data_IF_398615294186
#
_entry.id   IF_398615294186
#
_cell.length_a   1.000
_cell.length_b   1.000
_cell.length_c   1.000
_cell.angle_alpha   90.00
_cell.angle_beta   90.00
_cell.angle_gamma   90.00
#
_symmetry.space_group_name_H-M   'P 1'
#
loop_
_entity.id
_entity.type
_entity.pdbx_description
1 polymer ?
#
# COMPACT_ATOMS: atom_id res chain seq x y z
N UNK A 1 -0.74 -17.35 20.90
CA UNK A 1 0.79 -16.67 20.42
C UNK A 1 0.70 -16.68 19.05
N UNK A 2 0.69 -15.14 18.80
CA UNK A 2 0.37 -15.10 17.16
C UNK A 2 2.15 -15.14 16.39
N UNK A 3 2.02 -16.02 15.75
CA UNK A 3 3.12 -16.26 14.65
C UNK A 3 3.68 -14.58 13.71
N UNK A 4 4.59 -14.50 13.42
CA UNK A 4 4.78 -13.15 13.19
C UNK A 4 5.49 -13.82 11.36
N UNK A 5 4.84 -12.94 10.51
CA UNK A 5 4.73 -13.39 9.40
C UNK A 5 5.32 -11.62 8.18
N UNK A 6 6.57 -11.64 8.01
CA UNK A 6 7.12 -10.27 7.07
C UNK A 6 7.22 -11.18 6.31
N UNK A 7 7.01 -9.62 5.25
CA UNK A 7 7.07 -9.26 3.92
C UNK A 7 9.17 -8.47 3.95
N UNK A 8 9.80 -9.10 3.09
CA UNK A 8 10.85 -8.21 2.71
C UNK A 8 11.35 -7.52 1.18
N UNK A 9 10.91 -6.51 0.85
CA UNK A 9 10.85 -6.06 0.17
C UNK A 9 12.34 -5.49 -0.69
N UNK A 10 13.50 -5.76 -1.83
CA UNK A 10 14.17 -5.05 -2.26
C UNK A 10 13.34 -4.01 -3.38
N UNK A 11 13.42 -3.09 -3.47
CA UNK A 11 13.04 -2.48 -4.76
C UNK A 11 14.14 -1.74 -5.53
N UNK A 12 13.98 -1.53 -6.78
CA UNK A 12 14.74 -0.85 -8.40
C UNK A 12 14.88 0.41 -7.48
N UNK A 13 16.20 0.61 -7.13
CA UNK A 13 16.64 2.43 -7.13
C UNK A 13 16.68 2.82 -5.62
N UNK A 14 16.06 1.92 -4.73
CA UNK A 14 16.13 2.49 -3.39
C UNK A 14 17.18 1.37 -2.88
N UNK A 15 17.97 2.47 -2.12
CA UNK A 15 19.36 1.60 -1.38
C UNK A 15 18.64 0.56 -0.15
N UNK A 16 17.42 0.69 0.75
CA UNK A 16 17.45 0.19 1.82
C UNK A 16 16.34 -1.04 1.42
N UNK A 17 16.45 -2.04 2.00
CA UNK A 17 15.32 -2.78 1.91
C UNK A 17 13.83 -2.16 2.90
N UNK A 18 12.31 -3.05 2.32
CA UNK A 18 11.66 -2.23 2.98
C UNK A 18 10.95 -3.78 4.10
N UNK A 19 10.45 -3.78 4.95
CA UNK A 19 10.36 -4.74 5.81
C UNK A 19 9.02 -4.45 6.72
N UNK A 20 8.12 -5.32 6.33
CA UNK A 20 6.61 -4.78 7.23
C UNK A 20 6.15 -6.22 7.68
N UNK A 21 5.63 -6.09 8.56
CA UNK A 21 4.98 -7.16 9.21
C UNK A 21 3.21 -6.80 8.99
N UNK A 22 3.13 -8.43 8.68
CA UNK A 22 1.74 -8.47 8.04
C UNK A 22 1.12 -9.30 8.81
N UNK A 23 -0.26 -9.74 8.35
CA UNK A 23 -1.38 -10.54 9.04
C UNK A 23 -1.26 -11.89 7.70
N UNK A 24 -1.51 -13.04 8.44
CA UNK A 24 -1.26 -14.09 7.93
C UNK A 24 -1.93 -14.20 6.18
N UNK A 25 -2.96 -13.73 6.08
CA UNK A 25 -3.72 -13.32 5.29
C UNK A 25 -3.21 -12.83 3.91
N UNK A 26 -2.37 -11.86 4.29
CA UNK A 26 -1.81 -11.00 3.74
C UNK A 26 -0.54 -11.36 2.81
N UNK A 27 0.29 -12.00 3.63
CA UNK A 27 1.11 -12.79 3.62
C UNK A 27 1.16 -14.10 2.33
N UNK A 28 0.27 -14.85 2.48
CA UNK A 28 -0.41 -15.34 1.87
C UNK A 28 -0.55 -15.00 0.28
N UNK A 29 -1.66 -14.01 0.45
CA UNK A 29 -1.83 -13.62 -0.72
C UNK A 29 -0.81 -12.84 -1.53
N UNK A 30 0.17 -12.16 -1.24
CA UNK A 30 1.82 -11.51 -1.70
C UNK A 30 2.10 -12.73 -2.53
N UNK A 31 2.39 -13.98 -1.53
CA UNK A 31 3.03 -15.54 -2.06
C UNK A 31 2.88 -15.46 -3.39
N UNK A 32 1.29 -15.58 -3.50
CA UNK A 32 0.42 -16.02 -4.59
C UNK A 32 0.51 -14.95 -5.67
N UNK A 33 0.54 -13.76 -5.00
CA UNK A 33 1.29 -12.36 -6.47
C UNK A 33 2.68 -13.19 -7.02
N UNK A 34 3.48 -13.33 -6.02
CA UNK A 34 4.93 -13.46 -6.46
C UNK A 34 5.22 -14.66 -6.88
N UNK A 35 4.23 -15.67 -6.81
CA UNK A 35 4.17 -17.32 -7.40
C UNK A 35 3.79 -17.05 -9.06
N UNK A 36 2.70 -16.43 -9.15
CA UNK A 36 2.16 -16.02 -10.51
C UNK A 36 3.04 -15.84 -11.31
N UNK A 37 3.41 -16.60 -12.52
CA UNK A 37 4.48 -16.22 -14.04
C UNK A 37 3.57 -15.64 -14.39
N UNK A 38 2.48 -15.20 -14.65
CA UNK A 38 1.94 -14.35 -15.91
C UNK A 38 1.67 -13.07 -15.39
N UNK A 39 1.39 -12.12 -13.81
CA UNK A 39 1.31 -11.65 -12.92
C UNK A 39 3.61 -10.60 -12.86
N UNK A 40 4.37 -11.89 -12.88
CA UNK A 40 5.27 -11.05 -13.00
C UNK A 40 6.18 -10.90 -15.16
N UNK A 41 5.31 -11.80 -15.57
CA UNK A 41 6.19 -12.01 -16.71
C UNK A 41 5.31 -10.14 -17.27
N UNK A 42 3.73 -9.96 -17.18
CA UNK A 42 3.71 -8.83 -17.56
C UNK A 42 4.04 -7.27 -17.00
N UNK A 43 4.65 -7.25 -15.40
CA UNK A 43 5.30 -6.57 -14.73
C UNK A 43 4.35 -5.28 -14.10
N UNK A 44 3.16 -5.50 -14.37
CA UNK A 44 1.81 -4.62 -14.37
C UNK A 44 1.54 -4.43 -13.12
N UNK A 45 1.17 -3.11 -13.17
CA UNK A 45 0.03 -3.10 -11.62
C UNK A 45 0.85 -3.46 -10.48
N UNK A 46 0.19 -2.89 -9.18
CA UNK A 46 0.52 -3.07 -7.77
C UNK A 46 0.19 -4.14 -6.59
N UNK A 47 1.05 -4.35 -6.09
CA UNK A 47 0.23 -5.28 -4.77
C UNK A 47 -0.19 -4.75 -3.63
N UNK A 48 -0.88 -4.75 -3.47
CA UNK A 48 -1.34 -3.81 -2.08
C UNK A 48 -1.69 -5.36 -0.78
N UNK A 49 -1.57 -4.38 0.04
CA UNK A 49 -1.36 -5.21 1.55
C UNK A 49 -1.51 -4.25 3.00
N UNK A 50 -2.16 -4.40 3.52
CA UNK A 50 -2.52 -4.11 5.27
C UNK A 50 -1.54 -4.56 6.14
N UNK A 51 -0.40 -3.68 6.57
CA UNK A 51 0.49 -4.01 7.71
C UNK A 51 -0.33 -3.87 9.18
N UNK A 52 0.15 -4.59 10.15
CA UNK A 52 0.20 -4.76 11.83
C UNK A 52 0.23 -3.39 12.18
N UNK A 53 1.05 -2.88 11.63
CA UNK A 53 1.24 -1.56 12.45
C UNK A 53 0.56 -0.40 11.95
N UNK A 54 -0.75 -0.48 11.02
CA UNK A 54 -1.49 0.08 10.39
C UNK A 54 -1.37 1.38 9.53
N UNK A 55 -0.52 0.25 8.42
CA UNK A 55 -0.41 0.72 7.13
C UNK A 55 -0.92 0.35 6.27
N UNK A 56 -1.35 1.24 4.71
CA UNK A 56 -1.98 0.41 3.79
C UNK A 56 -0.48 0.00 2.82
N UNK A 57 -0.16 -0.09 2.22
CA UNK A 57 1.21 -0.49 1.47
C UNK A 57 0.32 -0.71 0.01
N UNK A 58 0.55 -0.36 -1.14
CA UNK A 58 1.10 -0.55 -2.59
C UNK A 58 2.19 -0.72 -2.87
N UNK A 59 2.41 -1.57 -3.95
CA UNK A 59 3.86 -2.03 -4.29
C UNK A 59 3.73 -2.39 -5.86
N UNK A 60 4.91 -1.44 -6.87
CA UNK A 60 4.65 -1.62 -8.24
C UNK A 60 5.23 -2.96 -8.49
N UNK A 61 4.95 -3.69 -8.94
CA UNK A 61 5.41 -5.10 -8.84
C UNK A 61 7.09 -4.80 -10.82
N UNK A 62 6.87 -4.16 -10.97
CA UNK A 62 7.83 -4.22 -12.09
C UNK A 62 9.06 -3.32 -11.57
N UNK A 63 9.53 -2.65 -10.37
CA UNK A 63 10.48 -2.45 -9.77
C UNK A 63 10.50 -3.56 -8.19
N UNK A 64 9.72 -4.34 -7.87
CA UNK A 64 10.74 -5.33 -6.99
C UNK A 64 11.66 -5.84 -7.88
N UNK A 65 12.72 -6.04 -7.00
CA UNK A 65 14.15 -6.54 -7.38
C UNK A 65 14.04 -7.99 -6.82
N UNK A 66 13.90 -7.97 -5.35
CA UNK A 66 13.51 -9.56 -4.75
C UNK A 66 12.61 -9.00 -3.48
N UNK A 67 11.80 -10.58 -3.51
CA UNK A 67 11.10 -11.06 -2.29
C UNK A 67 11.57 -12.03 -1.34
N UNK A 68 11.27 -11.40 0.40
CA UNK A 68 11.52 -12.57 1.28
C UNK A 68 10.64 -12.71 1.83
N UNK A 69 9.82 -13.59 2.23
CA UNK A 69 8.65 -14.53 2.72
C UNK A 69 9.34 -14.61 4.18
N UNK A 70 9.00 -13.95 5.31
CA UNK A 70 10.10 -14.91 6.32
C UNK A 70 8.74 -14.90 7.43
N UNK A 71 9.06 -16.05 8.20
CA UNK A 71 8.24 -16.94 9.13
C UNK A 71 9.20 -16.81 10.56
N UNK A 72 8.60 -16.08 11.53
CA UNK A 72 9.45 -16.16 12.73
C UNK A 72 8.52 -16.70 13.89
N UNK A 73 8.45 -18.27 14.43
CA UNK A 73 8.20 -18.74 15.13
C UNK A 73 8.70 -18.47 16.44
N UNK A 74 9.43 -17.49 16.47
CA UNK A 74 9.96 -16.94 17.60
C UNK A 74 9.46 -15.74 18.13
N UNK A 75 9.08 -15.19 18.65
CA UNK A 75 9.29 -13.79 18.96
C UNK A 75 10.67 -12.93 19.96
N UNK A 76 10.86 -12.08 19.15
CA UNK A 76 11.51 -10.99 20.02
C UNK A 76 10.44 -10.13 19.48
N UNK A 77 10.95 -9.16 20.65
CA UNK A 77 10.33 -7.94 20.66
C UNK A 77 10.93 -6.78 18.87
N UNK A 78 9.72 -6.97 18.23
CA UNK A 78 10.50 -6.17 17.39
C UNK A 78 10.16 -4.67 17.72
N UNK A 79 11.24 -3.93 17.69
CA UNK A 79 10.92 -2.50 17.88
C UNK A 79 10.36 -1.83 17.08
N UNK A 80 8.88 -2.23 17.48
CA UNK A 80 7.41 -1.90 16.49
C UNK A 80 7.69 0.03 16.27
N UNK A 81 7.92 0.16 15.17
CA UNK A 81 7.88 1.75 14.60
C UNK A 81 6.49 1.55 14.18
N UNK A 82 5.65 2.33 15.47
CA UNK A 82 4.35 2.51 14.99
C UNK A 82 4.24 3.70 13.26
N UNK A 83 2.95 3.06 12.91
CA UNK A 83 2.86 3.18 11.89
C UNK A 83 3.17 4.55 11.59
N UNK A 84 3.40 5.90 10.93
CA UNK A 84 3.32 7.02 10.16
C UNK A 84 2.15 7.48 9.75
N UNK A 85 2.03 8.94 10.58
CA UNK A 85 -0.19 9.37 10.26
C UNK A 85 0.52 10.14 8.50
N UNK A 86 1.70 10.70 8.12
CA UNK A 86 1.96 10.95 6.50
C UNK A 86 1.33 9.86 5.39
N UNK A 87 1.08 10.27 4.34
CA UNK A 87 1.16 9.79 3.00
C UNK A 87 3.32 9.59 2.63
N UNK A 88 3.30 8.24 2.41
CA UNK A 88 5.14 8.44 1.87
C UNK A 88 4.44 7.78 0.40
N UNK A 89 5.43 8.57 -0.59
CA UNK A 89 5.80 8.25 -1.66
C UNK A 89 6.85 7.72 -2.62
N UNK A 90 7.51 7.06 -2.62
CA UNK A 90 8.78 6.92 -3.35
C UNK A 90 8.67 6.55 -4.78
N UNK A 91 9.14 7.65 -5.79
CA UNK A 91 9.64 8.07 -7.20
C UNK A 91 10.63 6.83 -7.67
N UNK A 92 10.46 6.67 -9.25
CA UNK A 92 11.33 6.18 -9.98
C UNK A 92 12.43 7.63 -9.77
N UNK A 93 13.66 6.86 -9.62
CA UNK A 93 15.02 7.89 -9.85
C UNK A 93 15.38 8.43 -8.78
N UNK A 94 14.57 8.75 -8.10
CA UNK A 94 14.40 9.56 -6.42
C UNK A 94 14.89 8.76 -5.84
N UNK A 95 15.66 9.21 -4.51
CA UNK A 95 16.35 8.75 -3.40
C UNK A 95 15.65 9.40 -2.04
N UNK A 96 15.11 10.57 -1.92
CA UNK A 96 14.31 11.42 -1.20
C UNK A 96 12.40 10.59 -1.09
N UNK A 97 12.01 10.30 -0.25
CA UNK A 97 10.94 9.83 -0.14
C UNK A 97 9.93 11.46 -0.22
N UNK A 98 8.43 11.07 -0.94
CA UNK A 98 7.67 12.84 -1.15
C UNK A 98 6.98 12.38 0.36
N UNK A 99 7.05 12.82 1.11
CA UNK A 99 5.70 13.14 2.43
C UNK A 99 4.87 14.25 2.22
N UNK A 100 3.40 13.59 2.42
CA UNK A 100 2.34 14.15 1.83
C UNK A 100 1.39 13.77 3.13
N UNK A 101 0.07 14.97 3.13
CA UNK A 101 -1.44 14.59 3.85
C UNK A 101 -2.14 13.93 3.56
N UNK A 102 -3.29 13.20 3.60
CA UNK A 102 -4.49 13.44 3.07
C UNK A 102 -4.85 14.45 4.12
N UNK A 103 -5.02 15.93 3.40
CA UNK A 103 -6.02 16.83 4.37
C UNK A 103 -7.18 16.47 4.41
N UNK A 104 -8.56 17.13 4.39
CA UNK A 104 -9.69 16.61 4.45
C UNK A 104 -10.55 16.06 3.72
N UNK A 105 -9.84 15.44 2.43
CA UNK A 105 -10.22 14.91 1.65
C UNK A 105 -9.93 13.40 1.63
N UNK A 106 -10.30 12.35 2.39
CA UNK A 106 -10.38 11.06 2.92
C UNK A 106 -10.20 10.23 1.20
N UNK A 107 -11.32 10.75 0.31
CA UNK A 107 -12.06 10.04 -0.49
C UNK A 107 -10.82 10.42 -2.27
N UNK A 108 -9.90 11.00 -2.04
CA UNK A 108 -8.87 10.98 -3.07
C UNK A 108 -7.47 9.80 -3.14
N UNK A 109 -7.48 9.49 -1.78
CA UNK A 109 -6.66 8.27 -1.24
C UNK A 109 -7.21 7.24 -1.54
N UNK A 110 -8.36 6.45 -1.05
CA UNK A 110 -9.03 5.67 -1.20
C UNK A 110 -9.40 5.38 -2.70
N UNK A 111 -9.81 6.29 -3.54
CA UNK A 111 -9.90 6.31 -5.17
C UNK A 111 -8.75 5.73 -5.74
N UNK A 112 -7.34 6.37 -4.97
CA UNK A 112 -5.90 5.97 -5.62
C UNK A 112 -5.56 4.58 -5.34
N UNK A 113 -6.33 3.84 -4.30
CA UNK A 113 -5.81 2.58 -3.60
C UNK A 113 -6.67 1.54 -3.96
N UNK A 114 -8.15 2.46 -4.91
CA UNK A 114 -8.80 1.18 -5.56
C UNK A 114 -8.52 0.95 -6.89
N UNK A 115 -7.49 2.09 -7.78
CA UNK A 115 -7.06 2.21 -8.96
C UNK A 115 -6.18 1.56 -9.24
N UNK A 116 -4.99 1.39 -7.84
CA UNK A 116 -4.03 0.41 -7.81
C UNK A 116 -4.27 -1.00 -8.00
N UNK A 117 -5.17 -1.05 -7.21
CA UNK A 117 -5.92 -2.83 -7.10
C UNK A 117 -6.44 -3.33 -8.17
N UNK A 118 -6.18 -2.47 -9.41
CA UNK A 118 -6.83 -2.61 -10.56
C UNK A 118 -8.21 -2.48 -11.00
N UNK A 119 -8.56 -1.30 -10.43
CA UNK A 119 -10.07 -0.46 -11.12
C UNK A 119 -9.76 0.19 -11.93
N UNK A 120 -11.09 0.69 -13.33
CA UNK A 120 -10.93 0.88 -14.05
C UNK A 120 -10.84 2.16 -14.26
N UNK A 121 -11.15 3.15 -13.76
CA UNK A 121 -11.40 4.87 -13.13
C UNK A 121 -9.13 4.84 -13.53
N UNK A 122 -8.83 5.76 -14.49
CA UNK A 122 -7.67 6.35 -14.58
C UNK A 122 -7.35 7.32 -13.67
N UNK A 123 -6.45 7.20 -12.51
CA UNK A 123 -6.08 8.34 -12.08
C UNK A 123 -4.40 8.85 -12.03
N UNK A 124 -4.28 9.44 -13.11
CA UNK A 124 -3.02 9.52 -13.79
C UNK A 124 -2.22 10.23 -12.59
N UNK A 125 -2.77 11.30 -12.04
CA UNK A 125 -2.50 12.78 -11.53
C UNK A 125 -3.25 12.69 -9.84
N UNK A 126 -3.31 12.22 -9.16
CA UNK A 126 -3.71 12.44 -8.16
C UNK A 126 -3.20 13.41 -6.98
N UNK A 127 -4.18 14.60 -6.44
CA UNK A 127 -3.80 15.49 -5.42
C UNK A 127 -3.49 15.31 -4.68
N UNK A 128 -2.34 15.96 -3.45
CA UNK A 128 -2.41 15.55 -2.45
C UNK A 128 -1.80 16.96 -1.59
N UNK A 129 -1.75 17.07 -0.23
CA UNK A 129 -1.52 18.64 0.49
C UNK A 129 0.20 17.76 1.04
N UNK A 130 1.15 18.85 0.66
CA UNK A 130 2.49 18.72 1.37
C UNK A 130 2.46 19.14 2.54
N UNK A 131 3.38 18.90 3.69
CA UNK A 131 3.45 19.62 4.47
C UNK A 131 3.37 21.00 5.06
N UNK A 132 3.57 21.95 3.82
CA UNK A 132 3.67 23.17 3.63
C UNK A 132 1.98 23.81 3.48
N UNK A 133 0.81 22.87 3.24
CA UNK A 133 -0.21 22.79 2.94
C UNK A 133 -0.28 23.49 1.24
N UNK A 134 0.74 22.92 0.51
CA UNK A 134 0.61 23.14 -0.98
C UNK A 134 0.53 22.16 -1.99
N UNK A 135 -0.65 22.29 -2.79
CA UNK A 135 -1.17 21.25 -3.90
C UNK A 135 0.01 20.61 -4.28
N UNK A 136 0.37 19.34 -4.28
CA UNK A 136 1.45 18.15 -5.19
C UNK A 136 1.03 17.28 -5.78
N UNK A 137 0.81 17.10 -7.23
CA UNK A 137 0.67 15.65 -8.03
C UNK A 137 1.14 14.76 -8.06
N UNK A 138 0.84 13.73 -7.61
CA UNK A 138 1.75 12.30 -8.17
C UNK A 138 1.61 11.79 -9.47
N UNK A 139 2.67 12.19 -10.50
CA UNK A 139 2.19 10.80 -11.69
C UNK A 139 2.61 8.90 -10.59
N UNK A 140 1.13 8.54 -11.18
CA UNK A 140 1.27 7.18 -11.16
C UNK A 140 1.98 6.44 -11.53
N UNK A 141 2.09 6.66 -13.01
CA UNK A 141 3.21 5.90 -13.56
C UNK A 141 4.99 5.84 -12.74
N UNK A 142 5.30 6.83 -12.53
CA UNK A 142 6.39 6.75 -11.70
C UNK A 142 6.44 6.09 -10.33
N UNK A 143 5.68 6.09 -9.60
CA UNK A 143 5.14 5.34 -8.46
C UNK A 143 6.06 4.36 -8.21
N UNK A 144 6.78 3.66 -7.36
CA UNK A 144 7.62 2.49 -7.23
C UNK A 144 6.91 2.07 -5.81
N UNK A 145 6.71 2.89 -4.70
CA UNK A 145 5.90 2.14 -3.52
C UNK A 145 5.17 3.61 -2.98
N UNK A 146 4.10 3.13 -2.68
CA UNK A 146 3.29 4.10 -1.45
C UNK A 146 2.98 3.46 -0.42
N UNK A 147 3.03 4.04 1.13
CA UNK A 147 2.46 3.67 2.34
C UNK A 147 1.80 5.02 2.10
N UNK A 148 0.18 4.56 3.52
CA UNK A 148 0.05 5.42 3.93
C UNK A 148 -0.98 4.98 5.00
N UNK A 149 -1.74 5.99 5.96
CA UNK A 149 -2.45 5.14 7.15
C UNK A 149 -3.72 4.75 6.96
N UNK A 150 -3.65 3.83 7.55
CA UNK A 150 -4.65 2.12 7.06
C UNK A 150 -5.83 3.17 7.56
N UNK A 151 -5.96 3.61 8.86
CA UNK A 151 -7.45 4.14 9.00
C UNK A 151 -7.66 5.50 8.32
N UNK A 152 -7.01 6.18 7.49
CA UNK A 152 -7.51 6.90 6.30
C UNK A 152 -8.21 6.41 5.07
N UNK A 153 -7.26 5.38 4.85
CA UNK A 153 -7.69 4.69 3.09
C UNK A 153 -9.03 4.16 3.60
N UNK A 154 -9.52 3.33 5.16
CA UNK A 154 -10.48 2.81 5.48
C UNK A 154 -11.44 3.61 5.18
N UNK A 155 -10.96 5.08 6.17
CA UNK A 155 -12.73 5.68 6.05
C UNK A 155 -12.76 6.65 4.74
N UNK A 156 -12.11 6.59 3.82
CA UNK A 156 -12.27 6.95 2.83
C UNK A 156 -13.04 6.01 1.68
N UNK A 157 -12.89 4.62 1.85
CA UNK A 157 -13.67 3.54 1.14
C UNK A 157 -14.67 3.83 1.94
N UNK A 158 -15.42 3.81 2.96
CA UNK A 158 -16.81 3.61 3.73
C UNK A 158 -17.29 5.42 3.23
N UNK A 159 -16.94 6.42 2.73
CA UNK A 159 -17.56 7.57 2.12
C UNK A 159 -17.61 7.26 0.74
N UNK A 160 -16.66 7.23 0.04
CA UNK A 160 -17.09 6.46 -1.10
C UNK A 160 -18.43 5.22 -1.34
N UNK A 161 -18.19 4.49 -0.40
CA UNK A 161 -19.75 3.31 -0.76
C UNK A 161 -20.86 4.64 -0.39
N UNK A 162 -20.59 5.11 0.74
CA UNK A 162 -22.12 5.91 1.13
C UNK A 162 -22.57 7.05 0.00
N UNK A 163 -21.61 7.35 -0.57
CA UNK A 163 -22.07 8.65 -1.47
C UNK A 163 -22.78 7.83 -2.79
N UNK A 164 -22.95 6.56 -2.89
CA UNK A 164 -23.46 5.97 -3.92
C UNK A 164 -22.46 5.63 -4.91
N UNK A 165 -20.92 5.71 -5.05
CA UNK A 165 -20.39 5.70 -6.29
C UNK A 165 -20.62 4.08 -6.53
N UNK A 166 -20.53 4.00 -7.71
CA UNK A 166 -20.48 2.38 -8.24
C UNK A 166 -19.20 1.78 -8.43
N UNK A 167 -18.97 0.92 -6.95
CA UNK A 167 -17.77 0.72 -6.29
C UNK A 167 -18.12 -1.08 -6.01
N UNK A 168 -19.29 -1.37 -6.43
CA UNK A 168 -20.03 -2.45 -5.86
C UNK A 168 -19.65 -3.87 -6.27
N UNK A 169 -18.12 -3.74 -6.93
CA UNK A 169 -17.03 -4.32 -7.35
C UNK A 169 -15.89 -4.39 -6.67
N UNK A 170 -15.63 -3.91 -5.32
CA UNK A 170 -14.55 -3.56 -4.64
C UNK A 170 -14.13 -4.75 -4.50
N UNK A 171 -12.93 -5.72 -4.46
CA UNK A 171 -12.58 -7.03 -3.98
C UNK A 171 -12.54 -7.28 -2.26
N UNK A 172 -13.03 -8.39 -1.91
CA UNK A 172 -13.36 -8.37 -0.48
C UNK A 172 -12.40 -8.59 0.34
N UNK A 173 -11.27 -7.38 0.12
CA UNK A 173 -9.72 -7.22 1.05
C UNK A 173 -10.00 -6.56 2.17
N UNK A 174 -11.04 -5.34 2.29
CA UNK A 174 -11.42 -4.83 2.76
C UNK A 174 -13.04 -4.67 3.55
N UNK A 175 -13.54 -5.47 3.36
CA UNK A 175 -14.55 -6.41 3.88
C UNK A 175 -14.76 -7.29 5.41
N UNK A 176 -14.29 -8.00 5.21
CA UNK A 176 -14.03 -8.89 6.43
C UNK A 176 -12.80 -8.36 7.74
N UNK A 177 -12.78 -8.08 8.57
CA UNK A 177 -12.68 -8.77 9.78
C UNK A 177 -12.60 -6.89 10.60
N UNK A 178 -13.47 -6.29 11.37
CA UNK A 178 -13.49 -6.02 12.71
C UNK A 178 -14.19 -6.89 13.54
N UNK A 179 -13.52 -7.20 14.25
CA UNK A 179 -13.75 -7.64 15.69
C UNK A 179 -13.87 -6.69 16.42
N UNK A 180 -14.78 -6.23 17.21
CA UNK A 180 -15.33 -5.20 18.17
C UNK A 180 -14.48 -5.38 19.08
#
# INVERSE_FOLDING_TARGET
MANEYLINLLMNGLEEPFQYEVREKDWSRAQRVFDNADMIESRSGFLIFDTVEGLAVAVCLADVQLVRFLYNPVQFPSDQKRGHDEIQVWLRGRKEVVSMFNGDDQDTLAALFVFLDGGTETVAFPGFCDLDGEMVHINVSQMVLITAPLHQVQEGHRELRRDGGQFDDLPDNLSDDIPF
#
